data_IF_957132632865
#
_entry.id   IF_957132632865
#
_cell.length_a   1.000
_cell.length_b   1.000
_cell.length_c   1.000
_cell.angle_alpha   90.00
_cell.angle_beta   90.00
_cell.angle_gamma   90.00
#
_symmetry.space_group_name_H-M   'P 1'
#
loop_
_entity.id
_entity.type
_entity.pdbx_description
1 polymer ?
#
# COMPACT_ATOMS: atom_id res chain seq x y z
N UNK A 1 33.51 -13.70 -27.30
CA UNK A 1 32.32 -14.64 -27.56
C UNK A 1 32.02 -13.59 -28.80
N UNK A 2 31.10 -14.30 -29.85
CA UNK A 2 30.44 -13.16 -30.55
C UNK A 2 29.29 -12.62 -29.71
N UNK A 3 29.04 -11.26 -30.05
CA UNK A 3 27.50 -10.45 -29.46
C UNK A 3 26.44 -11.92 -29.73
N UNK A 4 25.56 -11.91 -28.75
CA UNK A 4 24.69 -12.93 -28.91
C UNK A 4 22.90 -12.07 -29.27
N UNK A 5 22.87 -12.43 -30.04
CA UNK A 5 21.68 -12.02 -31.37
C UNK A 5 20.33 -12.26 -30.68
N UNK A 6 19.38 -11.11 -30.39
CA UNK A 6 18.11 -11.07 -29.94
C UNK A 6 16.96 -12.63 -30.10
N UNK A 7 16.95 -12.26 -29.04
CA UNK A 7 15.95 -13.97 -29.06
C UNK A 7 14.60 -13.92 -30.26
N UNK A 8 14.18 -12.83 -30.12
CA UNK A 8 12.84 -11.99 -30.67
C UNK A 8 12.93 -11.39 -32.14
N UNK A 9 14.13 -11.27 -32.22
CA UNK A 9 14.29 -10.01 -33.37
C UNK A 9 15.50 -11.14 -34.53
N UNK A 10 16.21 -11.56 -34.22
CA UNK A 10 17.09 -12.06 -34.54
C UNK A 10 18.79 -11.40 -35.25
N UNK A 11 18.57 -10.01 -35.21
CA UNK A 11 19.37 -9.19 -36.43
C UNK A 11 19.81 -8.14 -35.12
N UNK A 12 19.16 -7.69 -34.44
CA UNK A 12 19.90 -6.68 -33.20
C UNK A 12 20.55 -7.97 -32.03
N UNK A 13 21.54 -6.71 -31.82
CA UNK A 13 22.41 -7.18 -30.34
C UNK A 13 21.67 -7.72 -29.18
N UNK A 14 21.79 -8.58 -28.32
CA UNK A 14 21.05 -8.45 -27.26
C UNK A 14 22.13 -8.21 -26.45
N UNK A 15 21.15 -7.06 -25.49
CA UNK A 15 21.40 -6.16 -24.38
C UNK A 15 21.41 -6.18 -22.90
N UNK A 16 20.13 -7.00 -23.21
CA UNK A 16 18.96 -6.96 -21.91
C UNK A 16 18.98 -8.75 -21.60
N UNK A 17 19.04 -9.04 -20.26
CA UNK A 17 18.69 -10.04 -19.91
C UNK A 17 17.43 -10.06 -19.32
N UNK A 18 16.49 -10.91 -19.91
CA UNK A 18 14.78 -10.75 -18.83
C UNK A 18 14.96 -11.77 -17.33
N UNK A 19 14.95 -10.43 -16.19
CA UNK A 19 14.85 -11.29 -14.91
C UNK A 19 14.06 -12.59 -14.91
N UNK A 20 12.29 -12.75 -15.67
CA UNK A 20 11.10 -13.51 -15.69
C UNK A 20 11.53 -15.32 -16.25
N UNK A 21 12.81 -14.76 -17.33
CA UNK A 21 12.77 -16.60 -18.16
C UNK A 21 14.32 -16.38 -18.75
N UNK A 22 15.50 -15.66 -18.41
CA UNK A 22 16.38 -15.37 -18.95
C UNK A 22 16.49 -15.23 -20.61
N UNK A 23 15.68 -15.00 -21.25
CA UNK A 23 15.77 -14.71 -22.24
C UNK A 23 16.56 -13.19 -22.89
N UNK A 24 17.22 -13.91 -23.51
CA UNK A 24 18.29 -12.40 -24.25
C UNK A 24 17.43 -11.41 -25.76
N UNK A 25 17.31 -10.35 -25.04
CA UNK A 25 16.46 -8.89 -26.10
C UNK A 25 17.24 -8.17 -26.28
N UNK A 26 17.03 -7.11 -27.11
CA UNK A 26 17.45 -6.12 -27.39
C UNK A 26 16.53 -4.72 -26.90
N UNK A 27 16.87 -3.86 -26.91
CA UNK A 27 16.18 -2.26 -25.74
C UNK A 27 15.13 -2.51 -26.61
N UNK A 28 14.83 -2.63 -27.99
CA UNK A 28 13.45 -1.78 -29.06
C UNK A 28 12.27 -3.19 -28.64
N UNK A 29 12.49 -4.16 -28.84
CA UNK A 29 12.30 -5.85 -27.99
C UNK A 29 11.64 -6.02 -26.89
N UNK A 30 12.23 -5.61 -25.44
CA UNK A 30 11.85 -5.48 -25.02
C UNK A 30 11.14 -4.19 -24.12
N UNK A 31 11.29 -3.39 -24.15
CA UNK A 31 10.41 -2.41 -24.19
C UNK A 31 8.90 -2.42 -24.90
N UNK A 32 9.12 -3.20 -26.15
CA UNK A 32 7.41 -3.80 -26.56
C UNK A 32 7.07 -4.83 -26.06
N UNK A 33 7.69 -5.86 -25.68
CA UNK A 33 6.85 -7.09 -24.95
C UNK A 33 6.66 -6.40 -23.47
N UNK A 34 7.74 -5.56 -22.81
CA UNK A 34 7.57 -4.80 -21.73
C UNK A 34 5.91 -4.46 -21.59
N UNK A 35 5.49 -3.34 -22.75
CA UNK A 35 4.51 -3.03 -22.83
C UNK A 35 3.14 -3.61 -23.73
N UNK A 36 3.60 -4.36 -24.21
CA UNK A 36 2.02 -5.31 -24.32
C UNK A 36 2.11 -6.85 -23.23
N UNK A 37 2.82 -6.89 -22.37
CA UNK A 37 2.41 -8.03 -21.37
C UNK A 37 1.66 -6.92 -20.40
N UNK A 38 1.72 -5.48 -20.09
CA UNK A 38 1.30 -4.74 -19.35
C UNK A 38 -0.67 -4.64 -20.22
N UNK A 39 -0.80 -4.70 -21.46
CA UNK A 39 -1.76 -3.94 -22.35
C UNK A 39 -2.76 -5.65 -21.77
N UNK A 40 -1.85 -7.24 -21.99
CA UNK A 40 -2.49 -7.83 -22.07
C UNK A 40 -3.16 -8.08 -20.24
N UNK A 41 -2.64 -7.90 -20.27
CA UNK A 41 -3.36 -7.70 -18.22
C UNK A 41 -4.00 -6.38 -18.38
N UNK A 42 -3.94 -5.48 -18.87
CA UNK A 42 -5.30 -4.35 -18.45
C UNK A 42 -6.55 -4.93 -19.74
N UNK A 43 -6.17 -5.38 -20.35
CA UNK A 43 -7.48 -6.00 -21.07
C UNK A 43 -8.09 -7.06 -21.28
N UNK A 44 -7.37 -8.57 -20.38
CA UNK A 44 -7.64 -9.63 -19.75
C UNK A 44 -8.86 -9.35 -18.90
N UNK A 45 -8.49 -8.34 -18.02
CA UNK A 45 -9.30 -8.23 -16.57
C UNK A 45 -9.89 -6.69 -17.23
N UNK A 46 -10.42 -6.14 -18.28
CA UNK A 46 -11.00 -4.94 -18.14
C UNK A 46 -10.73 -4.15 -17.56
N UNK A 47 -9.58 -3.65 -17.48
CA UNK A 47 -9.68 -2.82 -16.41
C UNK A 47 -10.42 -1.19 -16.49
N UNK A 48 -9.81 -1.07 -18.02
CA UNK A 48 -10.56 0.64 -18.27
C UNK A 48 -11.94 0.59 -18.97
N UNK A 49 -12.55 1.33 -18.93
CA UNK A 49 -13.95 1.98 -19.97
C UNK A 49 -13.42 2.91 -20.76
N UNK A 50 -14.27 3.37 -22.12
CA UNK A 50 -13.74 4.89 -22.96
C UNK A 50 -14.14 5.49 -22.16
N UNK A 51 -13.70 7.27 -22.04
CA UNK A 51 -14.35 8.37 -21.86
C UNK A 51 -14.43 7.52 -19.96
N UNK A 52 -13.27 7.04 -19.22
CA UNK A 52 -13.31 6.98 -17.93
C UNK A 52 -12.33 7.66 -17.89
N UNK A 53 -12.21 9.07 -16.37
CA UNK A 53 -11.03 9.71 -16.18
C UNK A 53 -10.32 8.59 -15.24
N UNK A 54 -9.28 8.51 -14.87
CA UNK A 54 -8.39 8.12 -14.39
C UNK A 54 -7.11 8.61 -13.77
N UNK A 55 -7.12 8.31 -11.96
CA UNK A 55 -6.17 8.98 -11.39
C UNK A 55 -5.23 7.72 -10.98
N UNK A 56 -3.77 8.22 -11.60
CA UNK A 56 -2.27 7.48 -11.40
C UNK A 56 -1.65 7.90 -10.29
N UNK A 57 -1.67 7.06 -8.94
CA UNK A 57 -0.86 7.82 -7.91
C UNK A 57 0.46 8.06 -8.96
N UNK A 58 0.71 9.18 -8.39
CA UNK A 58 2.63 9.16 -8.61
C UNK A 58 3.07 9.86 -6.88
N UNK A 59 3.85 8.59 -6.60
CA UNK A 59 4.77 9.00 -5.66
C UNK A 59 6.37 9.59 -6.11
N UNK A 60 6.33 9.57 -7.49
CA UNK A 60 7.70 10.13 -7.79
C UNK A 60 8.88 9.35 -7.95
N UNK A 61 8.50 8.04 -7.28
CA UNK A 61 9.73 7.02 -7.64
C UNK A 61 9.54 6.10 -8.63
N UNK A 62 10.31 5.55 -8.91
CA UNK A 62 10.62 4.54 -10.34
C UNK A 62 8.84 3.76 -10.86
N UNK A 63 8.21 3.45 -9.59
CA UNK A 63 7.15 2.56 -10.57
C UNK A 63 6.24 3.28 -10.75
N UNK A 64 5.92 4.46 -9.89
CA UNK A 64 4.60 5.10 -10.67
C UNK A 64 5.40 5.82 -11.85
N UNK A 65 6.55 6.50 -11.96
CA UNK A 65 6.79 7.28 -12.94
C UNK A 65 6.61 6.20 -14.30
N UNK A 66 6.90 4.95 -14.10
CA UNK A 66 6.87 3.78 -15.43
C UNK A 66 5.52 3.99 -15.74
N UNK A 67 4.71 3.23 -14.60
CA UNK A 67 3.10 3.34 -14.68
C UNK A 67 2.81 4.51 -15.55
N UNK A 68 3.51 5.54 -15.44
CA UNK A 68 2.40 7.02 -16.41
C UNK A 68 3.01 6.92 -17.45
N UNK A 69 4.03 6.84 -17.72
CA UNK A 69 4.91 6.46 -18.96
C UNK A 69 4.20 5.53 -19.76
N UNK A 70 4.08 4.34 -19.49
CA UNK A 70 3.55 3.02 -19.86
C UNK A 70 1.74 3.14 -20.15
N UNK A 71 1.36 3.95 -18.95
CA UNK A 71 -0.35 4.04 -19.52
C UNK A 71 -0.83 5.20 -20.98
N UNK A 72 0.18 6.07 -20.84
CA UNK A 72 0.32 7.17 -21.80
C UNK A 72 0.49 6.75 -23.07
N UNK A 73 1.64 5.86 -23.02
CA UNK A 73 2.04 5.36 -24.53
C UNK A 73 1.22 4.18 -24.88
N UNK A 74 0.27 3.13 -24.42
CA UNK A 74 -0.35 2.01 -24.27
C UNK A 74 -1.84 2.82 -24.61
N UNK A 75 -2.11 4.43 -24.13
CA UNK A 75 -2.78 4.96 -24.78
C UNK A 75 -3.25 5.69 -25.74
N UNK A 76 -2.09 6.07 -26.25
CA UNK A 76 -1.94 6.37 -27.60
C UNK A 76 -1.62 5.18 -28.81
N UNK A 77 -1.58 4.34 -28.30
CA UNK A 77 -1.14 3.45 -29.19
C UNK A 77 -2.32 1.88 -29.62
N UNK A 78 -3.04 2.29 -28.58
CA UNK A 78 -4.24 1.35 -28.76
C UNK A 78 -5.35 2.21 -28.41
N UNK A 79 -5.68 3.35 -28.42
CA UNK A 79 -6.75 4.59 -28.29
C UNK A 79 -7.78 3.72 -27.10
N UNK A 80 -7.43 3.84 -26.08
CA UNK A 80 -8.20 3.37 -24.69
C UNK A 80 -9.18 4.14 -24.51
N UNK A 81 -9.06 5.54 -24.53
CA UNK A 81 -10.10 6.80 -25.42
C UNK A 81 -10.44 7.09 -23.10
N UNK A 82 -9.19 7.03 -22.45
CA UNK A 82 -9.02 7.65 -20.93
C UNK A 82 -8.42 8.75 -21.11
N UNK A 83 -9.07 9.57 -19.72
CA UNK A 83 -8.20 10.81 -19.50
C UNK A 83 -7.50 10.44 -17.93
N UNK A 84 -6.03 10.70 -18.26
CA UNK A 84 -4.92 10.58 -17.40
C UNK A 84 -4.42 11.30 -16.22
N UNK A 85 -4.99 11.95 -15.31
CA UNK A 85 -4.62 12.40 -14.33
C UNK A 85 -3.66 12.05 -13.27
N UNK A 86 -2.33 13.00 -12.94
CA UNK A 86 -1.53 12.43 -11.80
C UNK A 86 -1.88 12.62 -10.52
N UNK A 87 -2.52 12.06 -9.51
CA UNK A 87 -2.25 12.39 -7.86
C UNK A 87 -1.44 12.08 -7.27
N UNK A 88 -1.04 13.35 -6.66
CA UNK A 88 0.68 13.03 -5.54
C UNK A 88 0.09 13.47 -4.53
N UNK A 89 0.49 12.95 -3.50
CA UNK A 89 0.28 12.99 -1.88
C UNK A 89 1.54 13.68 -1.18
N UNK A 90 1.33 14.64 -0.49
CA UNK A 90 2.34 14.90 0.02
C UNK A 90 2.25 15.06 1.78
N UNK A 91 3.09 14.17 2.20
CA UNK A 91 3.08 13.51 3.40
C UNK A 91 4.32 14.58 4.90
N UNK A 92 4.59 15.42 3.83
CA UNK A 92 4.59 16.53 4.69
C UNK A 92 6.66 16.20 5.53
N UNK A 93 7.54 15.42 4.83
CA UNK A 93 8.73 14.56 5.43
C UNK A 93 9.52 15.51 4.38
N UNK A 94 10.28 16.35 5.69
CA UNK A 94 11.47 17.12 5.23
C UNK A 94 12.59 16.32 4.35
N UNK A 95 12.94 17.08 3.31
CA UNK A 95 14.46 16.50 2.87
C UNK A 95 13.64 15.45 2.17
N UNK A 96 12.75 15.02 1.94
CA UNK A 96 12.61 13.57 1.13
C UNK A 96 11.76 14.32 0.21
N UNK A 97 10.33 14.58 0.77
CA UNK A 97 9.47 15.10 -0.27
C UNK A 97 9.59 15.96 -1.41
N UNK A 98 10.06 16.74 -0.77
CA UNK A 98 10.38 18.06 -1.85
C UNK A 98 10.98 17.69 -3.04
N UNK A 99 12.43 17.22 -3.06
CA UNK A 99 13.03 16.56 -4.38
C UNK A 99 12.18 15.52 -5.00
N UNK A 100 11.02 14.81 -4.67
CA UNK A 100 10.24 13.73 -5.03
C UNK A 100 9.18 14.41 -5.98
N UNK A 101 8.89 15.34 -5.08
CA UNK A 101 7.57 16.27 -5.66
C UNK A 101 8.19 17.38 -6.73
N UNK A 102 9.15 17.74 -7.37
CA UNK A 102 9.89 18.17 -7.94
C UNK A 102 9.71 17.23 -8.91
N UNK A 103 10.29 16.19 -8.63
CA UNK A 103 10.38 14.97 -10.15
C UNK A 103 9.19 15.17 -10.27
N UNK A 104 7.83 14.53 -9.69
CA UNK A 104 6.11 14.40 -10.18
C UNK A 104 5.93 15.61 -11.17
N UNK A 105 6.33 17.11 -10.54
CA UNK A 105 5.96 18.34 -11.10
C UNK A 105 6.75 18.04 -12.95
N UNK A 106 7.87 18.08 -12.63
CA UNK A 106 8.49 17.34 -13.86
C UNK A 106 7.97 16.45 -15.02
N UNK A 107 7.43 15.70 -14.71
CA UNK A 107 6.89 14.29 -15.11
C UNK A 107 5.24 15.04 -15.57
N UNK A 108 4.74 15.66 -15.05
CA UNK A 108 3.48 16.30 -15.00
C UNK A 108 3.51 16.80 -16.58
N UNK A 109 4.65 17.79 -16.67
CA UNK A 109 4.91 18.98 -17.65
C UNK A 109 5.16 18.02 -18.97
N UNK A 110 6.15 16.71 -18.87
CA UNK A 110 6.79 15.77 -19.91
C UNK A 110 5.72 14.85 -20.50
N UNK A 111 4.90 14.75 -19.69
CA UNK A 111 3.53 13.90 -19.98
C UNK A 111 2.15 14.56 -20.40
N UNK A 112 2.32 15.92 -20.25
CA UNK A 112 1.13 16.71 -20.48
C UNK A 112 0.10 15.83 -19.83
N UNK A 113 0.22 15.86 -18.28
CA UNK A 113 -0.99 15.31 -17.60
C UNK A 113 -1.38 16.44 -16.18
N UNK A 114 -2.38 16.20 -16.38
CA UNK A 114 -3.03 17.17 -15.05
C UNK A 114 -2.71 17.21 -13.87
N UNK A 115 -1.83 17.32 -12.87
CA UNK A 115 -1.07 17.25 -11.58
C UNK A 115 -1.88 17.59 -10.23
N UNK A 116 -2.73 16.83 -9.58
CA UNK A 116 -2.91 17.24 -8.22
C UNK A 116 -1.88 17.02 -6.85
N UNK A 117 -1.82 17.57 -6.25
CA UNK A 117 -1.28 17.53 -5.18
C UNK A 117 -2.30 17.83 -4.01
N UNK A 118 -1.87 16.57 -2.94
CA UNK A 118 -2.97 16.80 -1.44
C UNK A 118 -2.20 16.51 -0.20
N UNK A 119 -2.10 17.16 0.41
CA UNK A 119 -1.49 17.38 1.65
C UNK A 119 -1.87 16.76 3.01
N UNK A 120 -1.17 16.02 4.03
CA UNK A 120 -1.60 15.68 5.03
C UNK A 120 -1.80 16.22 5.99
N UNK A 121 -1.24 17.50 6.15
CA UNK A 121 -1.48 19.26 6.33
C UNK A 121 -3.10 19.23 6.64
N UNK A 122 -3.49 19.35 5.16
CA UNK A 122 -4.41 20.18 4.80
C UNK A 122 -5.62 18.71 5.15
N UNK A 123 -5.23 17.78 4.76
CA UNK A 123 -6.53 16.36 4.70
C UNK A 123 -6.57 16.17 6.28
N UNK A 124 -5.89 16.20 7.53
CA UNK A 124 -6.10 15.72 8.65
C UNK A 124 -4.82 16.78 9.92
N UNK A 125 -4.76 17.80 9.01
CA UNK A 125 -3.69 18.76 10.20
C UNK A 125 -2.86 18.57 10.93
N UNK A 126 -2.21 17.12 10.06
CA UNK A 126 -0.91 16.78 10.56
C UNK A 126 -0.02 16.18 9.32
N UNK A 127 1.73 16.68 9.51
CA UNK A 127 2.36 16.36 8.77
C UNK A 127 2.91 15.11 8.87
N UNK A 128 3.70 14.06 8.56
CA UNK A 128 4.44 12.96 8.84
C UNK A 128 5.17 13.13 10.12
N UNK A 129 6.07 13.98 10.02
CA UNK A 129 7.46 14.57 10.54
C UNK A 129 6.71 14.82 12.10
N UNK A 130 5.55 15.44 11.96
CA UNK A 130 4.98 15.72 13.47
C UNK A 130 4.08 14.31 14.04
N UNK A 131 3.90 13.01 13.47
CA UNK A 131 3.39 12.22 13.93
C UNK A 131 4.67 11.42 14.07
N UNK A 132 5.65 11.11 13.39
CA UNK A 132 6.72 10.74 14.42
C UNK A 132 7.63 11.27 15.75
N UNK A 133 7.40 12.67 15.22
CA UNK A 133 7.94 13.27 16.91
C UNK A 133 7.18 12.82 18.07
N UNK A 134 5.56 12.44 17.50
CA UNK A 134 4.15 11.80 18.77
C UNK A 134 4.69 10.50 19.23
N UNK A 135 4.73 9.96 18.15
CA UNK A 135 4.52 8.40 18.41
C UNK A 135 6.23 7.64 18.30
N UNK A 136 6.45 8.48 18.36
CA UNK A 136 8.30 7.71 17.99
C UNK A 136 8.53 6.69 16.30
N UNK A 137 9.24 6.32 16.22
CA UNK A 137 9.65 5.82 14.73
C UNK A 137 9.14 4.37 15.15
N UNK A 138 8.64 3.80 15.56
CA UNK A 138 7.97 2.52 15.97
C UNK A 138 6.84 2.84 15.67
N UNK A 139 5.94 2.09 14.41
CA UNK A 139 4.50 2.36 13.65
C UNK A 139 4.21 3.25 13.15
N UNK A 140 5.25 4.48 12.87
CA UNK A 140 4.68 5.51 12.11
C UNK A 140 4.51 5.10 10.51
N UNK A 141 4.78 3.77 10.24
CA UNK A 141 4.39 3.13 8.73
C UNK A 141 3.16 2.83 8.69
N UNK A 142 2.37 2.67 9.86
CA UNK A 142 1.04 2.32 9.86
C UNK A 142 0.14 3.35 9.74
N UNK A 143 0.82 4.40 10.64
CA UNK A 143 0.03 6.07 10.41
C UNK A 143 -0.22 6.30 8.90
N UNK A 144 1.41 6.72 8.21
CA UNK A 144 1.09 6.85 6.75
C UNK A 144 0.67 6.18 6.02
N UNK A 145 0.89 4.74 6.07
CA UNK A 145 -0.23 4.00 5.12
C UNK A 145 -1.51 3.98 5.25
N UNK A 146 -2.36 4.32 6.26
CA UNK A 146 -3.60 4.41 6.45
C UNK A 146 -3.96 5.89 5.94
N UNK A 147 -3.23 6.70 6.52
CA UNK A 147 -3.36 7.75 5.80
C UNK A 147 -3.39 8.54 4.31
N UNK A 148 -1.97 7.78 3.47
CA UNK A 148 -1.89 7.71 2.41
C UNK A 148 -3.63 7.16 1.69
N UNK A 149 -4.07 6.11 2.18
CA UNK A 149 -5.22 4.85 1.80
C UNK A 149 -6.09 5.95 1.34
N UNK A 150 -6.58 6.77 3.03
CA UNK A 150 -7.89 7.46 2.24
C UNK A 150 -7.35 9.39 2.12
N UNK A 151 -5.73 9.71 1.65
CA UNK A 151 -5.29 10.17 1.01
C UNK A 151 -5.72 10.35 -0.60
N UNK A 152 -5.34 9.15 -1.03
CA UNK A 152 -5.69 8.58 -2.17
C UNK A 152 -7.24 8.74 -2.96
N UNK A 153 -8.23 8.18 -1.77
CA UNK A 153 -9.35 8.14 -1.94
C UNK A 153 -10.27 9.55 -1.72
N UNK A 154 -9.61 10.36 -0.96
CA UNK A 154 -10.44 11.69 -0.95
C UNK A 154 -9.92 12.17 -2.07
N UNK A 155 -8.47 12.48 -2.55
CA UNK A 155 -7.98 13.15 -3.24
C UNK A 155 -8.39 12.91 -4.83
N UNK A 156 -8.92 11.38 -5.29
CA UNK A 156 -9.63 11.15 -6.37
C UNK A 156 -11.13 11.36 -6.16
N UNK A 157 -11.91 11.74 -5.16
CA UNK A 157 -13.35 12.42 -5.14
C UNK A 157 -13.06 13.69 -5.49
N UNK A 158 -12.20 13.87 -4.86
CA UNK A 158 -12.30 16.12 -5.24
C UNK A 158 -11.71 16.30 -6.96
N UNK A 159 -11.22 15.02 -7.80
CA UNK A 159 -11.02 15.01 -9.12
C UNK A 159 -12.61 14.37 -9.65
N UNK A 160 -13.24 14.13 -8.89
CA UNK A 160 -14.59 13.61 -9.70
C UNK A 160 -13.93 11.95 -10.44
N UNK A 161 -12.87 11.59 -9.87
CA UNK A 161 -12.33 10.12 -10.14
C UNK A 161 -12.75 8.95 -9.56
N UNK A 162 -13.14 8.08 -10.12
CA UNK A 162 -13.61 6.54 -9.68
C UNK A 162 -12.79 5.87 -9.83
N UNK A 163 -11.67 6.10 -10.66
CA UNK A 163 -10.65 4.98 -10.92
C UNK A 163 -8.99 5.13 -10.33
N UNK A 164 -8.70 4.93 -9.38
CA UNK A 164 -7.38 5.26 -9.49
C UNK A 164 -6.44 3.86 -9.49
N UNK A 165 -5.29 4.31 -10.08
CA UNK A 165 -4.53 3.29 -10.72
C UNK A 165 -2.96 3.53 -9.79
N UNK A 166 -2.63 2.21 -9.20
CA UNK A 166 -0.95 2.69 -8.42
C UNK A 166 0.15 1.47 -8.96
N UNK A 167 1.44 1.92 -8.37
CA UNK A 167 2.60 1.81 -9.40
C UNK A 167 2.74 0.15 -8.57
N UNK A 168 2.02 -0.77 -7.82
CA UNK A 168 2.45 -2.13 -7.14
C UNK A 168 3.15 -3.20 -8.16
N UNK A 169 4.06 -3.42 -7.91
CA UNK A 169 4.87 -4.59 -8.60
C UNK A 169 4.45 -6.12 -8.38
N UNK A 170 5.33 -6.89 -9.36
CA UNK A 170 4.90 -8.64 -9.02
C UNK A 170 5.96 -8.93 -7.09
N UNK A 171 6.64 -7.93 -7.29
CA UNK A 171 7.70 -8.13 -5.72
C UNK A 171 6.63 -7.71 -4.55
N UNK A 172 6.25 -6.44 -4.91
CA UNK A 172 5.25 -5.93 -4.03
C UNK A 172 4.05 -7.17 -3.29
N UNK A 173 3.16 -7.41 -4.57
CA UNK A 173 2.23 -8.45 -4.42
C UNK A 173 3.00 -9.65 -3.99
N UNK A 174 4.05 -10.03 -4.39
CA UNK A 174 4.43 -11.42 -3.38
C UNK A 174 5.38 -11.10 -1.98
N UNK A 175 5.70 -10.08 -1.62
CA UNK A 175 6.01 -10.15 -0.30
C UNK A 175 4.48 -9.47 0.43
N UNK A 176 3.57 -8.93 0.31
CA UNK A 176 2.23 -8.66 0.62
C UNK A 176 1.72 -10.83 0.75
N UNK A 177 1.74 -11.29 0.29
CA UNK A 177 0.95 -12.65 0.16
C UNK A 177 1.89 -12.90 0.89
N UNK A 178 2.99 -12.96 1.28
CA UNK A 178 4.09 -13.91 1.98
C UNK A 178 3.65 -13.47 3.42
N UNK A 179 3.44 -12.35 3.59
CA UNK A 179 3.37 -11.60 5.18
C UNK A 179 1.97 -12.32 5.14
N UNK A 180 1.34 -11.61 4.51
CA UNK A 180 -0.09 -12.44 5.09
C UNK A 180 -0.20 -13.94 5.36
N UNK A 181 0.55 -14.43 4.84
CA UNK A 181 0.58 -16.28 4.79
C UNK A 181 1.32 -16.35 6.52
N UNK A 182 2.46 -16.04 6.52
CA UNK A 182 2.86 -15.65 7.80
C UNK A 182 2.04 -15.36 9.11
N UNK A 183 1.26 -14.28 8.75
CA UNK A 183 0.57 -13.64 9.83
C UNK A 183 -1.24 -14.98 10.13
N UNK A 184 -1.28 -15.88 9.27
CA UNK A 184 -1.91 -16.45 9.25
C UNK A 184 -3.53 -15.47 8.88
N UNK A 185 -3.53 -14.28 8.41
CA UNK A 185 -4.42 -13.82 7.96
C UNK A 185 -5.03 -13.95 6.49
N UNK A 186 -5.63 -15.27 6.51
CA UNK A 186 -6.40 -15.78 5.17
C UNK A 186 -7.40 -14.58 4.60
N UNK A 187 -8.45 -13.74 5.00
CA UNK A 187 -9.77 -12.77 4.72
C UNK A 187 -8.70 -11.72 4.07
N UNK A 188 -7.54 -11.31 4.42
CA UNK A 188 -6.78 -9.89 3.82
C UNK A 188 -5.53 -10.53 2.69
N UNK A 189 -5.28 -11.84 2.90
CA UNK A 189 -4.93 -12.72 1.42
C UNK A 189 -5.52 -12.53 0.11
N UNK A 190 -6.93 -12.88 -0.05
CA UNK A 190 -7.80 -12.83 -0.99
C UNK A 190 -8.13 -11.74 -1.51
N UNK A 191 -8.07 -10.39 -0.69
CA UNK A 191 -8.55 -8.99 -1.20
C UNK A 191 -7.16 -8.41 -1.85
N UNK A 192 -5.57 -9.20 -0.93
CA UNK A 192 -4.59 -8.28 -1.94
C UNK A 192 -4.39 -8.93 -2.69
N UNK A 193 -4.77 -9.89 -3.30
CA UNK A 193 -4.08 -10.64 -4.46
C UNK A 193 -5.18 -10.40 -5.79
N UNK A 194 -6.78 -9.68 -5.89
CA UNK A 194 -6.85 -9.39 -6.90
C UNK A 194 -6.31 -7.90 -7.39
N UNK A 195 -6.65 -8.22 -8.84
CA UNK A 195 -6.08 -6.86 -9.76
C UNK A 195 -6.63 -5.93 -9.78
N UNK A 196 -8.25 -5.64 -9.36
CA UNK A 196 -8.82 -4.90 -8.84
C UNK A 196 -9.60 -4.70 -7.45
N UNK A 197 -9.14 -4.06 -6.86
CA UNK A 197 -10.11 -3.79 -5.11
C UNK A 197 -11.10 -2.53 -5.49
N UNK A 198 -12.64 -2.99 -5.51
CA UNK A 198 -13.46 -2.13 -5.35
C UNK A 198 -13.62 -2.38 -3.65
N UNK A 199 -13.72 -0.80 -3.52
CA UNK A 199 -14.30 -0.97 -2.01
C UNK A 199 -16.04 -1.05 -2.25
N UNK A 200 -16.81 -2.11 -1.47
CA UNK A 200 -18.22 -2.14 -2.43
C UNK A 200 -18.58 -1.91 -1.34
N UNK A 201 -19.77 -0.84 -1.40
CA UNK A 201 -20.69 0.13 -0.59
C UNK A 201 -21.94 -1.64 -0.39
N UNK A 202 -21.89 -1.15 1.35
CA UNK A 202 -23.21 -2.26 1.04
C UNK A 202 -24.34 -0.63 0.86
N UNK A 203 -25.29 -1.34 0.28
CA UNK A 203 -26.34 -0.72 -0.84
C UNK A 203 -25.75 0.33 -1.84
N UNK A 204 -26.97 0.43 -2.68
CA UNK A 204 -26.32 1.38 -3.74
C UNK A 204 -27.27 3.15 -3.25
N UNK A 205 -26.53 3.76 -3.16
CA UNK A 205 -27.57 4.81 -2.32
C UNK A 205 -28.15 5.67 -3.85
N UNK A 206 -29.31 6.32 -3.78
CA UNK A 206 -30.12 6.75 -4.87
C UNK A 206 -29.14 8.18 -4.93
N UNK A 207 -29.18 8.71 -6.39
CA UNK A 207 -28.87 9.74 -7.21
C UNK A 207 -28.94 11.35 -6.78
N UNK A 208 -29.28 11.18 -5.35
CA UNK A 208 -29.58 12.41 -4.60
C UNK A 208 -28.55 12.54 -3.72
N UNK A 209 -27.90 13.70 -3.51
CA UNK A 209 -27.50 15.13 -2.74
C UNK A 209 -25.79 15.24 -2.92
N UNK A 210 -26.15 16.48 -2.94
CA UNK A 210 -24.97 17.51 -2.90
C UNK A 210 -23.42 17.30 -2.13
N UNK A 211 -23.20 16.29 -1.69
CA UNK A 211 -22.07 15.80 -0.90
C UNK A 211 -21.16 14.49 -2.09
N UNK A 212 -19.91 15.11 -1.67
CA UNK A 212 -18.85 14.03 -2.73
C UNK A 212 -18.88 12.48 -2.31
N UNK A 213 -19.86 11.70 -2.64
CA UNK A 213 -19.72 10.14 -2.02
C UNK A 213 -18.01 9.96 -2.05
N UNK A 214 -17.31 9.39 -1.35
CA UNK A 214 -16.22 9.11 -1.31
C UNK A 214 -15.98 7.89 -0.76
N UNK A 215 -16.55 7.15 -1.27
CA UNK A 215 -17.21 5.46 -1.01
C UNK A 215 -16.93 4.23 -1.75
N UNK A 216 -16.90 4.82 -3.10
CA UNK A 216 -17.08 4.00 -4.25
C UNK A 216 -15.74 4.39 -5.15
N UNK A 217 -14.49 4.50 -4.96
CA UNK A 217 -13.02 4.01 -5.78
C UNK A 217 -12.80 2.89 -6.00
N UNK A 218 -12.80 2.70 -7.17
CA UNK A 218 -11.77 1.38 -7.86
C UNK A 218 -10.49 1.67 -7.73
N UNK A 219 -9.95 0.42 -7.09
CA UNK A 219 -8.28 0.66 -7.59
C UNK A 219 -7.80 -0.41 -8.16
N UNK A 220 -6.89 -0.06 -9.38
CA UNK A 220 -6.00 -1.13 -9.83
C UNK A 220 -4.69 -1.10 -9.76
N UNK A 221 -4.21 -2.60 -10.01
CA UNK A 221 -2.36 -3.02 -10.42
C UNK A 221 -2.11 -3.21 -11.38
N UNK A 222 -2.12 -2.44 -12.29
CA UNK A 222 -1.77 -2.89 -13.87
C UNK A 222 -0.03 -3.63 -13.67
N UNK A 223 0.52 -2.84 -12.87
CA UNK A 223 2.12 -3.68 -13.09
C UNK A 223 1.98 -4.95 -12.20
N UNK A 224 1.05 -5.33 -11.91
CA UNK A 224 1.18 -6.81 -10.81
C UNK A 224 1.59 -7.72 -11.11
N UNK A 225 2.25 -8.11 -12.33
CA UNK A 225 2.51 -9.30 -13.16
C UNK A 225 4.36 -8.52 -13.59
N UNK A 226 4.92 -7.44 -13.42
CA UNK A 226 5.78 -6.77 -14.22
C UNK A 226 6.72 -6.85 -12.90
N UNK A 227 8.16 -7.58 -13.16
CA UNK A 227 8.70 -7.70 -11.98
C UNK A 227 9.64 -6.21 -11.49
N UNK A 228 10.18 -6.25 -10.70
CA UNK A 228 10.70 -5.00 -10.06
C UNK A 228 12.19 -4.52 -11.10
N UNK A 229 12.50 -5.49 -11.08
CA UNK A 229 14.17 -5.29 -12.04
C UNK A 229 13.61 -5.16 -13.62
N UNK A 230 12.47 -5.19 -14.19
CA UNK A 230 12.22 -4.88 -15.52
C UNK A 230 11.88 -3.66 -15.42
N UNK A 231 10.74 -3.17 -14.31
CA UNK A 231 10.40 -1.88 -14.52
C UNK A 231 11.86 -0.77 -13.90
N UNK A 232 12.73 -1.33 -13.57
CA UNK A 232 13.85 -0.65 -13.57
C UNK A 232 14.73 -0.74 -14.50
N UNK A 233 15.19 -1.71 -15.31
CA UNK A 233 15.52 -1.84 -16.88
C UNK A 233 14.60 -1.10 -17.76
N UNK A 234 13.46 -0.91 -17.72
CA UNK A 234 12.46 -0.13 -18.63
C UNK A 234 12.64 1.31 -18.69
N UNK A 235 12.78 2.01 -17.33
CA UNK A 235 12.87 3.04 -16.78
C UNK A 235 14.26 3.90 -17.37
N UNK A 236 15.44 2.84 -17.17
CA UNK A 236 16.70 3.21 -17.48
C UNK A 236 16.97 3.28 -19.03
N UNK A 237 16.25 2.38 -19.10
CA UNK A 237 16.13 2.09 -21.31
C UNK A 237 15.46 3.61 -22.01
N UNK A 238 14.41 4.09 -21.55
CA UNK A 238 13.47 5.01 -21.60
C UNK A 238 14.15 6.69 -21.18
N UNK A 239 15.46 6.46 -20.38
CA UNK A 239 15.56 7.72 -19.49
C UNK A 239 14.93 8.40 -18.97
N UNK A 240 13.37 7.50 -18.21
CA UNK A 240 12.77 8.44 -17.50
C UNK A 240 13.48 9.03 -16.08
N UNK A 241 12.95 10.15 -15.79
CA UNK A 241 13.25 10.83 -14.58
C UNK A 241 12.52 10.43 -13.33
N UNK A 242 13.00 9.61 -12.49
CA UNK A 242 12.31 9.23 -10.92
C UNK A 242 13.46 9.33 -10.14
N UNK A 243 12.87 9.85 -9.09
CA UNK A 243 13.19 9.57 -7.79
C UNK A 243 13.83 8.59 -6.78
N UNK A 244 14.87 8.27 -6.88
CA UNK A 244 15.48 6.72 -6.25
C UNK A 244 15.78 6.71 -5.08
N UNK A 245 15.72 7.89 -4.23
CA UNK A 245 15.84 7.78 -2.19
C UNK A 245 14.83 6.78 -1.99
N UNK A 246 15.37 6.51 -0.95
CA UNK A 246 14.16 5.33 0.16
C UNK A 246 13.97 6.67 1.28
N UNK A 247 13.01 6.33 2.02
CA UNK A 247 12.30 7.03 3.01
C UNK A 247 13.18 6.93 4.25
N UNK A 248 13.57 7.87 4.73
CA UNK A 248 14.30 7.86 6.11
C UNK A 248 13.32 6.98 7.34
N UNK A 249 12.23 7.08 6.97
CA UNK A 249 11.21 6.42 8.43
C UNK A 249 11.52 4.51 7.39
N UNK A 250 11.62 4.33 6.98
CA UNK A 250 11.24 2.90 5.90
C UNK A 250 11.80 1.80 6.26
N UNK A 251 13.02 2.14 7.11
CA UNK A 251 14.43 0.67 7.32
C UNK A 251 13.87 0.19 8.19
N UNK A 252 12.83 0.54 9.31
CA UNK A 252 12.62 -0.58 10.55
C UNK A 252 11.16 -0.97 10.05
N UNK A 253 10.75 -1.20 8.96
CA UNK A 253 10.02 -1.54 8.83
C UNK A 253 10.20 -3.53 8.36
N UNK A 254 8.89 -4.55 9.48
CA UNK A 254 8.54 -5.60 9.00
C UNK A 254 9.07 -6.35 7.64
N UNK A 255 8.96 -5.29 6.43
CA UNK A 255 8.40 -5.80 5.13
C UNK A 255 9.91 -6.00 4.81
N UNK A 256 11.09 -5.47 4.82
CA UNK A 256 12.23 -6.11 5.05
C UNK A 256 12.74 -7.12 4.87
N UNK A 257 12.17 -8.03 5.81
CA UNK A 257 12.61 -8.99 6.22
C UNK A 257 11.96 -10.31 4.98
N UNK A 258 10.78 -9.48 4.52
CA UNK A 258 9.77 -10.43 3.58
C UNK A 258 10.71 -10.70 2.53
N UNK A 259 10.77 -8.95 1.97
CA UNK A 259 12.07 -8.33 0.65
C UNK A 259 13.09 -9.26 0.51
N UNK A 260 14.06 -9.70 1.76
CA UNK A 260 15.24 -10.34 1.73
C UNK A 260 14.99 -11.71 1.71
N UNK A 261 13.48 -12.29 2.03
CA UNK A 261 13.39 -13.89 1.83
C UNK A 261 12.92 -14.06 0.23
N UNK A 262 12.11 -12.86 -0.36
CA UNK A 262 12.06 -12.93 -1.84
C UNK A 262 13.19 -12.79 -2.75
N UNK A 263 14.08 -12.32 -3.05
CA UNK A 263 15.12 -11.82 -3.58
C UNK A 263 16.42 -13.16 -3.60
N UNK A 264 16.17 -13.99 -1.67
CA UNK A 264 16.39 -14.95 -2.18
C UNK A 264 16.07 -16.35 -2.67
N UNK A 265 14.93 -16.34 -3.08
CA UNK A 265 14.07 -17.35 -3.66
C UNK A 265 14.31 -17.28 -5.00
N UNK A 266 14.49 -15.64 -5.61
CA UNK A 266 14.55 -15.12 -6.84
C UNK A 266 15.56 -15.71 -7.58
N UNK A 267 16.75 -15.92 -7.04
CA UNK A 267 18.60 -15.96 -6.90
C UNK A 267 18.40 -17.57 -7.35
N UNK A 268 17.93 -18.09 -6.42
CA UNK A 268 17.31 -19.74 -7.28
C UNK A 268 16.68 -20.15 -8.24
N UNK A 269 15.40 -19.83 -8.18
CA UNK A 269 14.21 -19.73 -9.67
C UNK A 269 13.54 -18.16 -9.63
N UNK A 270 13.91 -17.66 -11.03
CA UNK A 270 13.71 -16.46 -11.30
C UNK A 270 11.96 -16.53 -11.23
N UNK A 271 11.26 -17.85 -11.90
CA UNK A 271 9.95 -17.63 -11.55
C UNK A 271 9.16 -17.61 -10.28
N UNK A 272 10.29 -17.62 -9.19
CA UNK A 272 9.34 -17.81 -7.81
C UNK A 272 8.20 -16.94 -7.28
N UNK A 273 9.06 -15.54 -7.84
CA UNK A 273 7.93 -14.18 -7.73
C UNK A 273 6.66 -14.63 -8.27
N UNK A 274 6.57 -14.52 -9.51
CA UNK A 274 5.21 -15.38 -9.93
C UNK A 274 4.24 -16.06 -9.71
N UNK A 275 5.48 -17.84 -8.99
CA UNK A 275 4.33 -18.58 -8.49
C UNK A 275 4.08 -18.32 -6.94
N UNK A 276 4.54 -17.50 -6.56
CA UNK A 276 4.55 -16.93 -4.98
C UNK A 276 2.65 -16.26 -5.34
N UNK A 277 2.92 -15.21 -6.20
CA UNK A 277 1.35 -14.59 -6.54
C UNK A 277 0.40 -15.12 -6.69
N UNK A 278 0.91 -16.35 -8.37
CA UNK A 278 -0.55 -17.37 -8.40
C UNK A 278 -0.52 -18.13 -7.09
N UNK A 279 0.19 -18.80 -6.64
CA UNK A 279 -0.11 -19.21 -5.81
C UNK A 279 -1.42 -18.68 -4.47
N UNK A 280 -0.94 -17.13 -4.21
CA UNK A 280 -1.58 -16.38 -3.65
C UNK A 280 -3.21 -15.92 -3.95
N UNK A 281 -3.25 -16.12 -5.51
CA UNK A 281 -4.29 -16.17 -6.26
C UNK A 281 -5.21 -17.27 -6.01
N UNK A 282 -4.58 -18.44 -5.80
CA UNK A 282 -5.36 -19.70 -6.10
C UNK A 282 -5.91 -20.37 -4.58
N UNK A 283 -5.03 -19.78 -3.54
CA UNK A 283 -5.22 -19.66 -1.92
C UNK A 283 -6.63 -19.02 -1.83
N UNK A 284 -6.62 -17.77 -2.79
CA UNK A 284 -7.56 -16.57 -2.50
C UNK A 284 -8.90 -16.93 -2.91
N UNK A 285 -9.26 -18.22 -4.24
CA UNK A 285 -10.32 -18.46 -4.53
C UNK A 285 -10.54 -19.65 -3.75
N UNK A 286 -9.79 -20.02 -2.52
CA UNK A 286 -10.61 -21.06 -1.14
C UNK A 286 -10.89 -20.68 0.10
N UNK A 287 -10.42 -19.12 0.00
CA UNK A 287 -10.87 -18.31 1.05
C UNK A 287 -12.54 -18.58 1.15
N UNK A 288 -13.46 -19.24 2.24
CA UNK A 288 -14.50 -18.80 2.13
C UNK A 288 -15.32 -17.31 2.42
N UNK A 289 -16.44 -16.70 1.35
CA UNK A 289 -16.27 -15.65 1.64
C UNK A 289 -15.72 -14.60 0.68
N UNK A 290 -14.44 -15.13 -0.34
CA UNK A 290 -13.90 -14.52 -1.45
C UNK A 290 -14.17 -14.63 -2.67
N UNK A 291 -15.43 -14.89 -3.15
CA UNK A 291 -16.05 -15.48 -4.37
C UNK A 291 -17.32 -16.20 -4.29
N UNK A 292 -17.99 -14.90 -5.15
CA UNK A 292 -19.55 -15.56 -5.39
C UNK A 292 -19.04 -17.16 -6.44
N UNK A 293 -20.19 -17.68 -5.60
CA UNK A 293 -20.65 -19.50 -6.41
C UNK A 293 -19.73 -19.60 -7.57
N UNK A 294 -18.91 -21.16 -7.27
CA UNK A 294 -19.18 -22.20 -7.77
C UNK A 294 -17.93 -23.11 -7.38
N UNK A 295 -18.49 -24.45 -6.20
CA UNK A 295 -18.00 -25.62 -6.43
C UNK A 295 -19.38 -26.57 -6.13
N UNK A 296 -19.87 -27.34 -6.60
CA UNK A 296 -20.72 -28.90 -6.78
C UNK A 296 -20.51 -29.63 -5.15
N UNK A 297 -21.57 -30.27 -4.70
CA UNK A 297 -22.79 -30.40 -5.11
C UNK A 297 -23.28 -31.43 -4.44
N UNK A 298 -24.64 -31.67 -4.01
CA UNK A 298 -25.51 -32.59 -3.44
C UNK A 298 -26.50 -32.02 -3.18
N UNK A 299 -27.29 -32.29 -3.38
CA UNK A 299 -28.80 -32.21 -3.46
C UNK A 299 -29.74 -31.38 -2.02
N UNK A 300 -30.36 -30.46 -2.57
CA UNK A 300 -32.08 -30.04 -1.47
C UNK A 300 -31.34 -28.70 -0.52
N UNK A 301 -31.97 -27.85 -1.00
CA UNK A 301 -32.78 -26.90 -0.47
C UNK A 301 -33.12 -25.69 -1.07
N UNK A 302 -33.79 -25.07 -1.25
CA UNK A 302 -34.09 -23.74 -1.81
C UNK A 302 -34.33 -23.08 -0.55
N UNK A 303 -33.59 -21.46 -1.15
CA UNK A 303 -34.70 -19.93 -0.03
C UNK A 303 -33.45 -19.20 -0.58
N UNK A 304 -34.32 -18.47 -1.56
CA UNK A 304 -34.20 -17.01 -1.72
C UNK A 304 -33.32 -15.72 -1.27
N UNK A 305 -32.64 -15.28 -1.12
CA UNK A 305 -31.50 -14.35 -0.45
C UNK A 305 -30.46 -14.20 0.13
N UNK A 306 -29.27 -14.11 -0.60
CA UNK A 306 -27.64 -14.25 0.28
C UNK A 306 -27.13 -12.97 -0.23
N UNK A 307 -27.32 -12.17 0.68
CA UNK A 307 -26.25 -10.56 0.50
C UNK A 307 -24.44 -11.14 0.94
N UNK A 308 -23.72 -10.79 0.13
CA UNK A 308 -22.42 -10.82 0.70
C UNK A 308 -21.74 -10.21 1.48
N UNK A 309 -20.56 -10.77 2.35
CA UNK A 309 -20.14 -10.49 3.65
C UNK A 309 -18.76 -9.48 3.44
N UNK A 310 -18.08 -8.51 3.94
CA UNK A 310 -17.25 -7.51 3.96
C UNK A 310 -16.58 -7.28 5.22
N UNK A 311 -15.06 -7.61 4.70
CA UNK A 311 -14.61 -7.16 6.29
C UNK A 311 -13.68 -6.89 6.01
N UNK A 312 -13.47 -5.22 6.48
CA UNK A 312 -12.20 -4.70 6.74
C UNK A 312 -10.90 -4.63 6.60
N UNK A 313 -10.56 -3.70 5.39
CA UNK A 313 -9.69 -3.44 4.23
C UNK A 313 -8.25 -2.89 4.52
N UNK A 314 -7.84 -3.27 5.76
CA UNK A 314 -6.21 -2.87 6.28
C UNK A 314 -4.64 -3.63 5.75
N UNK A 315 -4.87 -3.28 4.57
CA UNK A 315 -3.75 -3.39 4.13
C UNK A 315 -2.36 -2.37 4.69
N UNK A 316 -1.61 -2.61 5.36
CA UNK A 316 -0.81 -2.39 6.15
C UNK A 316 -1.35 -1.51 7.39
N UNK A 317 -1.63 -2.38 8.65
CA UNK A 317 -1.51 -2.09 10.05
C UNK A 317 -1.57 -2.77 11.04
N UNK A 318 -1.33 -2.93 12.34
CA UNK A 318 -1.79 -3.98 13.31
C UNK A 318 -2.81 -3.14 13.76
N UNK A 319 -3.57 -4.40 14.62
CA UNK A 319 -4.52 -3.52 15.32
C UNK A 319 -6.30 -3.83 14.51
N UNK A 320 -6.74 -5.09 15.45
CA UNK A 320 -8.23 -5.26 15.54
C UNK A 320 -8.69 -6.95 15.40
N UNK A 321 -8.82 -7.20 16.34
CA UNK A 321 -9.16 -7.33 17.83
C UNK A 321 -9.13 -8.58 18.51
N UNK A 322 -9.32 -8.59 19.23
CA UNK A 322 -9.58 -10.19 20.69
C UNK A 322 -8.14 -11.07 20.63
N UNK A 323 -7.29 -10.96 19.77
CA UNK A 323 -6.04 -11.27 20.96
C UNK A 323 -5.60 -10.80 22.26
N UNK A 324 -5.93 -11.44 23.05
CA UNK A 324 -4.73 -11.43 24.69
C UNK A 324 -3.12 -12.22 23.88
N UNK A 325 -2.64 -11.41 23.15
CA UNK A 325 -1.36 -11.86 23.16
C UNK A 325 -0.12 -10.49 24.02
N UNK A 326 0.27 -11.07 24.93
CA UNK A 326 1.09 -10.28 25.97
C UNK A 326 2.08 -9.47 24.92
N UNK A 327 1.97 -8.15 24.77
CA UNK A 327 2.91 -7.39 23.93
C UNK A 327 4.41 -8.00 24.11
N UNK A 328 5.03 -8.21 23.12
CA UNK A 328 6.64 -9.01 23.83
C UNK A 328 7.04 -9.84 23.12
N UNK A 329 6.20 -10.82 23.12
CA UNK A 329 6.57 -12.01 22.40
C UNK A 329 6.80 -11.65 20.82
N UNK A 330 6.82 -11.73 19.68
CA UNK A 330 7.40 -11.55 18.96
C UNK A 330 8.28 -10.75 18.62
N UNK A 331 8.62 -9.61 19.38
CA UNK A 331 10.36 -9.09 19.94
C UNK A 331 11.32 -9.84 20.39
N UNK A 332 10.55 -10.61 21.72
CA UNK A 332 11.49 -11.57 21.88
C UNK A 332 11.62 -12.83 21.00
N UNK A 333 11.04 -13.13 19.93
CA UNK A 333 11.09 -14.34 19.41
C UNK A 333 11.92 -13.69 18.57
N UNK A 334 12.49 -12.53 17.88
CA UNK A 334 13.25 -11.58 17.02
C UNK A 334 14.61 -11.57 17.61
N UNK A 335 14.33 -11.24 18.90
CA UNK A 335 15.69 -11.53 20.17
C UNK A 335 16.13 -12.57 20.07
N UNK A 336 15.46 -13.90 20.12
CA UNK A 336 16.01 -15.05 20.17
C UNK A 336 16.32 -15.33 18.97
N UNK A 337 15.93 -15.49 17.61
CA UNK A 337 16.20 -15.61 16.31
C UNK A 337 17.68 -14.84 16.20
N UNK A 338 17.93 -13.66 16.96
CA UNK A 338 19.03 -13.06 16.17
C UNK A 338 20.00 -13.64 17.41
N UNK A 339 19.85 -14.16 18.65
CA UNK A 339 20.86 -15.14 19.41
C UNK A 339 20.92 -16.10 19.20
N UNK A 340 20.12 -17.03 18.44
CA UNK A 340 20.25 -18.21 17.45
C UNK A 340 21.21 -18.38 16.67
N UNK A 341 21.43 -16.93 15.75
CA UNK A 341 22.01 -17.15 14.19
C UNK A 341 23.46 -16.20 15.05
N UNK A 342 23.64 -15.55 16.31
CA UNK A 342 24.91 -15.41 17.07
C UNK A 342 25.55 -16.46 17.45
N UNK A 343 24.62 -17.67 17.89
CA UNK A 343 24.92 -19.01 18.30
C UNK A 343 25.63 -19.87 17.42
N UNK A 344 24.75 -19.80 16.28
CA UNK A 344 24.96 -20.86 15.11
C UNK A 344 26.68 -20.36 14.98
N UNK A 345 26.81 -18.93 14.45
CA UNK A 345 28.35 -18.40 14.47
C UNK A 345 29.29 -18.74 15.18
N UNK A 346 28.93 -18.79 16.49
CA UNK A 346 29.97 -19.80 17.39
C UNK A 346 30.00 -21.68 17.28
N UNK A 347 29.32 -21.98 16.56
CA UNK A 347 29.24 -23.20 16.50
C UNK A 347 28.97 -23.96 17.59
N UNK A 348 28.28 -23.25 18.64
CA UNK A 348 27.10 -24.51 18.92
C UNK A 348 26.30 -24.99 18.50
N UNK A 349 26.24 -26.32 17.86
CA UNK A 349 25.04 -26.51 17.70
C UNK A 349 24.53 -27.71 18.76
N UNK A 350 23.05 -27.46 19.19
CA UNK A 350 22.66 -28.28 20.22
C UNK A 350 21.76 -28.86 19.46
N UNK A 351 22.02 -30.48 19.17
CA UNK A 351 20.73 -31.19 18.60
C UNK A 351 19.08 -31.74 19.70
N UNK A 352 18.09 -30.43 19.26
CA UNK A 352 16.90 -31.27 19.75
C UNK A 352 16.37 -32.61 19.86
N UNK A 353 17.23 -33.58 20.38
CA UNK A 353 16.27 -34.91 20.47
C UNK A 353 14.75 -34.70 20.76
N UNK A 354 14.44 -34.92 20.00
CA UNK A 354 12.77 -34.96 20.41
C UNK A 354 12.07 -36.42 20.99
N UNK A 355 11.96 -36.53 22.07
CA UNK A 355 11.65 -37.93 22.59
C UNK A 355 10.83 -38.56 22.42
N UNK A 356 10.71 -39.85 21.61
CA UNK A 356 9.58 -40.57 20.91
C UNK A 356 8.60 -40.94 21.48
N UNK A 357 7.45 -40.92 20.76
CA UNK A 357 5.80 -41.05 21.71
C UNK A 357 5.87 -42.58 22.06
N UNK A 358 5.61 -42.62 23.44
CA UNK A 358 5.43 -44.13 24.28
C UNK A 358 4.03 -44.37 23.86
N UNK A 359 3.99 -46.20 23.64
CA UNK A 359 2.83 -46.60 22.67
C UNK A 359 1.69 -46.54 23.79
N UNK A 360 0.66 -45.46 23.40
CA UNK A 360 -0.58 -45.76 24.31
C UNK A 360 -1.41 -47.16 23.48
N UNK A 361 -2.29 -47.54 24.53
CA UNK A 361 -3.01 -48.67 24.38
C UNK A 361 -4.20 -48.05 23.53
N UNK A 362 -4.80 -48.50 22.00
CA UNK A 362 -6.43 -48.97 21.41
C UNK A 362 -7.19 -48.77 22.91
N UNK A 363 -8.16 -47.92 22.68
CA UNK A 363 -9.16 -48.39 23.53
C UNK A 363 -10.51 -47.22 22.82
N UNK A 364 -11.92 -47.88 22.89
CA UNK A 364 -12.65 -47.64 22.46
C UNK A 364 -13.01 -46.14 21.68
N UNK A 365 -13.13 -45.82 20.80
CA UNK A 365 -14.07 -44.56 20.52
C UNK A 365 -15.06 -44.12 21.18
N UNK A 366 -15.39 -43.01 21.85
CA UNK A 366 -15.75 -41.63 22.32
C UNK A 366 -16.29 -41.40 20.96
N UNK A 367 -17.86 -40.90 20.25
CA UNK A 367 -18.24 -40.56 19.56
C UNK A 367 -18.41 -38.73 20.11
N UNK A 368 -17.00 -38.05 19.58
CA UNK A 368 -16.50 -36.80 20.02
C UNK A 368 -17.90 -35.52 19.46
N UNK A 369 -18.41 -34.96 19.95
CA UNK A 369 -19.39 -34.16 20.13
C UNK A 369 -19.29 -33.24 18.60
N UNK A 370 -20.22 -33.04 17.81
CA UNK A 370 -20.50 -32.66 16.40
C UNK A 370 -19.66 -30.90 16.94
N UNK A 371 -18.35 -30.74 15.74
CA UNK A 371 -18.00 -29.54 15.87
C UNK A 371 -19.01 -28.56 15.10
N UNK A 372 -19.73 -27.52 15.67
CA UNK A 372 -20.53 -26.72 15.36
C UNK A 372 -19.46 -25.72 14.47
N UNK A 373 -19.88 -25.41 13.57
CA UNK A 373 -19.05 -24.38 12.91
C UNK A 373 -19.10 -23.26 13.17
N UNK A 374 -18.95 -22.73 14.30
CA UNK A 374 -19.32 -20.99 14.95
C UNK A 374 -19.47 -20.11 13.19
N UNK A 375 -20.26 -20.09 13.12
CA UNK A 375 -20.46 -18.68 12.00
C UNK A 375 -19.23 -17.95 12.55
N UNK A 376 -18.37 -17.42 12.10
CA UNK A 376 -17.55 -16.04 12.14
C UNK A 376 -18.77 -14.77 11.94
N UNK A 377 -19.11 -13.87 12.89
CA UNK A 377 -19.81 -13.04 12.65
C UNK A 377 -19.92 -12.23 11.35
N UNK A 378 -20.58 -11.98 10.71
CA UNK A 378 -20.60 -10.99 9.52
C UNK A 378 -20.10 -9.80 9.92
N UNK A 379 -19.09 -9.06 9.62
CA UNK A 379 -18.52 -7.86 9.41
C UNK A 379 -19.54 -7.32 8.58
N UNK A 380 -20.63 -6.09 8.66
CA UNK A 380 -20.97 -5.65 7.52
C UNK A 380 -20.12 -4.12 7.53
N UNK A 381 -19.74 -3.66 6.49
CA UNK A 381 -18.99 -2.37 6.30
C UNK A 381 -20.47 -1.38 6.26
N UNK A 382 -19.91 -0.11 7.06
CA UNK A 382 -21.11 0.93 7.57
C UNK A 382 -20.15 2.30 7.22
N UNK A 383 -20.34 3.63 7.45
CA UNK A 383 -19.44 4.71 7.02
C UNK A 383 -19.55 5.12 8.58
N UNK A 384 -18.07 5.94 8.89
CA UNK A 384 -17.68 6.55 10.03
C UNK A 384 -18.54 7.85 10.52
N UNK A 385 -18.90 7.49 11.95
CA UNK A 385 -19.99 8.52 12.67
C UNK A 385 -18.83 9.67 12.10
N UNK A 386 -17.41 9.69 12.24
CA UNK A 386 -16.85 11.46 11.69
C UNK A 386 -16.78 11.47 10.60
N UNK A 387 -16.20 11.10 9.89
CA UNK A 387 -15.56 11.61 8.78
C UNK A 387 -16.71 10.82 7.27
N UNK A 388 -17.82 10.18 7.62
CA UNK A 388 -17.94 9.27 6.23
C UNK A 388 -17.59 8.20 5.90
N UNK A 389 -16.08 8.10 6.35
CA UNK A 389 -15.40 7.14 5.36
C UNK A 389 -15.69 5.80 5.58
N UNK A 390 -15.73 5.41 4.65
CA UNK A 390 -16.01 3.15 4.64
C UNK A 390 -15.38 2.98 5.71
N UNK A 391 -15.94 2.06 6.80
CA UNK A 391 -15.49 1.52 7.58
C UNK A 391 -16.31 0.26 8.27
N UNK A 392 -15.61 -0.61 8.65
CA UNK A 392 -16.18 -1.82 9.71
C UNK A 392 -16.72 -1.81 11.24
N UNK A 393 -16.18 -0.52 11.24
CA UNK A 393 -16.43 -0.09 13.17
C UNK A 393 -17.36 1.19 12.46
N UNK A 394 -17.63 1.48 13.98
CA UNK A 394 -18.55 3.19 14.20
C UNK A 394 -17.49 3.83 13.78
N UNK A 395 -16.27 4.04 14.15
CA UNK A 395 -15.20 4.98 14.15
C UNK A 395 -14.20 4.17 12.57
N UNK A 396 -13.38 5.12 11.57
CA UNK A 396 -12.40 4.06 10.99
C UNK A 396 -11.05 4.36 11.35
N UNK A 397 -10.16 3.56 10.86
CA UNK A 397 -8.85 3.44 11.91
C UNK A 397 -8.54 4.85 11.64
N UNK A 398 -8.32 5.55 10.60
CA UNK A 398 -7.64 6.88 10.50
C UNK A 398 -8.46 7.61 11.56
N UNK A 399 -9.50 8.07 11.71
CA UNK A 399 -9.68 8.69 12.69
C UNK A 399 -9.82 8.63 14.44
N UNK A 400 -9.30 7.06 14.53
CA UNK A 400 -9.51 6.40 15.84
C UNK A 400 -7.37 6.99 15.89
N UNK A 401 -6.66 6.59 15.27
CA UNK A 401 -5.12 6.88 14.74
C UNK A 401 -4.88 8.66 15.19
N UNK A 402 -5.87 9.66 14.15
CA UNK A 402 -5.73 11.07 14.54
C UNK A 402 -6.93 11.28 16.36
N UNK A 403 -7.41 10.28 16.95
CA UNK A 403 -8.05 10.64 17.91
C UNK A 403 -6.10 10.72 19.12
N UNK A 404 -5.68 9.80 18.79
CA UNK A 404 -4.79 9.11 19.42
C UNK A 404 -3.88 10.44 19.24
N UNK A 405 -3.50 10.80 18.07
CA UNK A 405 -2.34 12.03 18.24
C UNK A 405 -3.02 13.40 18.81
N UNK A 406 -3.79 13.85 18.63
CA UNK A 406 -5.25 14.86 19.07
C UNK A 406 -4.89 14.66 20.75
N UNK A 407 -4.83 13.72 20.99
CA UNK A 407 -4.88 13.23 23.01
C UNK A 407 -3.79 13.67 23.30
N UNK A 408 -2.64 13.31 23.00
CA UNK A 408 -0.97 13.53 22.96
C UNK A 408 -0.37 14.61 22.33
N UNK A 409 -1.70 16.04 22.01
CA UNK A 409 -0.83 17.36 22.08
C UNK A 409 -0.72 17.96 23.18
N UNK A 410 0.28 18.40 23.48
CA UNK A 410 -0.02 19.23 25.09
C UNK A 410 -0.43 20.42 24.80
N UNK A 411 -1.79 20.39 25.07
CA UNK A 411 -3.11 21.51 25.39
C UNK A 411 -2.10 22.90 26.16
N UNK A 412 -0.98 23.72 25.14
CA UNK A 412 -0.65 24.68 25.65
C UNK A 412 -2.06 25.87 25.51
N UNK A 413 -2.70 25.96 26.12
CA UNK A 413 -3.62 27.39 25.77
C UNK A 413 -3.25 28.25 26.18
N UNK A 414 -2.56 28.92 25.35
CA UNK A 414 -1.93 30.20 25.30
C UNK A 414 -2.85 30.51 24.79
N UNK A 415 -4.02 31.39 25.89
CA UNK A 415 -5.11 32.35 25.41
C UNK A 415 -4.11 33.24 24.75
N UNK A 416 -3.78 33.81 22.96
CA UNK A 416 -3.70 34.71 22.70
C UNK A 416 -5.08 35.61 22.65
N UNK A 417 -5.06 36.40 24.27
CA UNK A 417 -5.68 37.81 24.00
C UNK A 417 -5.28 38.67 22.93
N UNK A 418 -6.11 39.43 21.89
CA UNK A 418 -5.63 40.42 20.82
C UNK A 418 -5.13 41.15 20.68
N UNK A 419 -3.80 41.01 19.76
CA UNK A 419 -2.73 42.10 19.62
C UNK A 419 -3.01 43.47 19.46
N UNK A 420 -3.62 43.73 20.63
CA UNK A 420 -3.65 45.40 21.09
C UNK A 420 -2.83 46.17 22.07
N UNK A 421 -2.49 45.38 23.30
CA UNK A 421 -2.02 45.65 24.40
C UNK A 421 -0.26 45.56 24.48
N UNK A 422 0.16 44.76 23.63
CA UNK A 422 1.99 44.50 23.33
C UNK A 422 2.32 46.00 22.79
N UNK A 423 1.47 46.78 21.89
CA UNK A 423 2.09 47.87 21.19
C UNK A 423 2.24 48.92 22.20
N UNK A 424 1.13 49.21 22.72
CA UNK A 424 1.08 50.42 23.92
C UNK A 424 1.87 50.29 25.07
N UNK A 425 2.40 49.28 25.71
CA UNK A 425 3.50 49.04 26.32
C UNK A 425 5.04 49.14 26.01
N UNK A 426 5.25 48.96 24.55
CA UNK A 426 6.58 49.16 23.63
C UNK A 426 6.67 51.13 23.87
N UNK A 427 5.42 51.35 23.46
CA UNK A 427 5.53 52.85 22.78
C UNK A 427 5.95 53.85 24.36
N UNK A 428 5.41 53.32 25.56
CA UNK A 428 5.40 53.74 26.55
C UNK A 428 6.92 53.53 27.15
N UNK A 429 7.41 52.57 27.06
CA UNK A 429 8.72 52.28 27.32
C UNK A 429 10.02 52.96 26.72
N UNK A 430 9.71 53.22 25.38
CA UNK A 430 10.64 54.54 24.06
C UNK A 430 10.66 55.66 24.51
N UNK A 431 9.37 55.55 25.12
CA UNK A 431 9.07 57.23 25.54
C UNK A 431 9.66 58.05 26.68
N UNK A 432 9.74 56.55 27.95
CA UNK A 432 10.46 57.21 29.00
C UNK A 432 11.97 56.51 29.23
N UNK A 433 12.59 56.17 28.09
CA UNK A 433 13.96 56.35 27.66
C UNK A 433 14.13 57.05 27.41
N UNK A 434 13.34 58.38 26.73
CA UNK A 434 14.10 59.37 25.65
C UNK A 434 14.36 60.49 26.49
N UNK A 435 13.35 60.26 27.60
CA UNK A 435 12.86 61.98 28.72
C UNK A 435 14.10 61.78 30.02
N UNK A 436 14.72 60.72 30.13
CA UNK A 436 15.86 60.29 31.31
C UNK A 436 17.31 61.06 30.60
N UNK A 437 17.32 61.47 29.77
CA UNK A 437 18.88 61.48 28.69
C UNK A 437 18.98 63.48 28.22
N UNK A 438 18.22 63.88 28.88
CA UNK A 438 18.37 65.36 28.84
C UNK A 438 17.82 66.17 30.21
N UNK A 439 19.44 65.95 31.08
CA UNK A 439 19.22 66.60 32.23
C UNK A 439 20.66 66.24 33.02
N UNK A 440 21.64 67.29 32.38
CA UNK A 440 22.97 66.89 33.35
C UNK A 440 23.86 68.34 32.52
N UNK A 441 23.51 69.66 33.38
CA UNK A 441 24.63 70.54 33.24
C UNK A 441 25.71 69.78 34.16
#
# INVERSE_FOLDING_TARGET
MPPSLCALCQENRALILRPKNHQKLCKICFLHVFETEIHHTITSTNLFRRGEKIAIGASGGKDSTVLASVLKTLNERYDYGVELILLSIDEGIKGYRDDSLETVKRNAVQYNMDLTIVGYDELYGWTMDQVVEQVGKKGNCTYCGVFRRQALDRGAARLGVEHVVTGHNADDVAETVLMNLLRGDLPRLSRTTSIVTSTPSSAPIAKDTSTPSHTNIKRSKPLKYAYEKEIVLYAHHKNLDYFSTECIYSPEAFRGSARALIKNLERVRPSAILDVVRSGEDMAKLVPGAGGDKACGGNGCGSTNAAPMDVDEGEGGCGSANGRSTGGEMARMEQALAQDERAAEQGLETEIKLEKPSNRKKNGKPKGPAVSQKKLPKQTMGQCARCGYLSSQAVCKACVLLEGLNKNRPKTSIDVTSGEEVQAEKEKMVESMQEVSIGGE
#
